data_IF_233354342348
#
_entry.id   IF_233354342348
#
_cell.length_a   1.000
_cell.length_b   1.000
_cell.length_c   1.000
_cell.angle_alpha   90.00
_cell.angle_beta   90.00
_cell.angle_gamma   90.00
#
_symmetry.space_group_name_H-M   'P 1'
#
loop_
_entity.id
_entity.type
_entity.pdbx_description
1 polymer ?
#
# COMPACT_ATOMS: atom_id res chain seq x y z
N UNK A 1 5.91 7.38 11.73
CA UNK A 1 5.37 7.40 13.35
C UNK A 1 4.02 6.06 13.02
N UNK A 2 5.08 4.73 14.13
CA UNK A 2 3.94 3.54 14.21
C UNK A 2 2.44 4.36 14.74
N UNK A 3 1.52 3.76 13.97
CA UNK A 3 0.00 3.99 14.32
C UNK A 3 0.00 2.71 15.64
N UNK A 4 -0.40 3.69 16.79
CA UNK A 4 -0.53 2.97 17.83
C UNK A 4 -1.50 2.00 18.08
N UNK A 5 -1.65 0.41 18.22
CA UNK A 5 -2.72 -0.59 17.99
C UNK A 5 -2.68 -1.50 16.94
N UNK A 6 -2.14 -0.81 15.65
CA UNK A 6 -1.68 -1.64 14.25
C UNK A 6 -0.78 -2.00 14.16
N UNK A 7 -0.98 -3.31 13.70
CA UNK A 7 0.31 -3.82 13.15
C UNK A 7 0.89 -3.43 11.76
N UNK A 8 2.07 -3.50 11.83
CA UNK A 8 3.28 -2.35 10.77
C UNK A 8 3.49 -4.16 9.54
N UNK A 9 3.74 -3.95 8.54
CA UNK A 9 4.37 -4.62 7.74
C UNK A 9 5.14 -3.88 6.61
N UNK A 10 6.20 -4.15 6.86
CA UNK A 10 6.70 -3.52 5.30
C UNK A 10 7.81 -4.82 4.46
N UNK A 11 7.34 -4.41 3.49
CA UNK A 11 7.98 -4.81 2.00
C UNK A 11 8.82 -4.17 1.01
N UNK A 12 9.72 -4.45 0.55
CA UNK A 12 10.67 -3.75 -0.41
C UNK A 12 10.25 -4.65 -1.56
N UNK A 13 10.11 -3.94 -3.05
CA UNK A 13 9.77 -3.86 -3.77
C UNK A 13 10.39 -2.71 -5.16
N UNK A 14 10.57 -4.14 -6.48
CA UNK A 14 11.07 -2.59 -7.54
C UNK A 14 9.48 -2.97 -8.30
N UNK A 15 9.14 -1.75 -8.74
CA UNK A 15 8.14 -1.04 -9.65
C UNK A 15 8.63 -1.68 -11.35
N UNK A 16 7.97 -2.03 -11.97
CA UNK A 16 8.25 -2.00 -13.21
C UNK A 16 7.81 -0.47 -14.16
N UNK A 17 8.72 -0.55 -15.41
CA UNK A 17 8.50 0.61 -15.95
C UNK A 17 7.05 1.31 -15.83
N UNK A 18 6.12 0.12 -16.15
CA UNK A 18 4.56 0.56 -16.98
C UNK A 18 3.99 0.96 -14.95
N UNK A 19 4.46 0.96 -13.95
CA UNK A 19 3.71 0.84 -12.54
C UNK A 19 4.50 2.32 -12.03
N UNK A 20 5.58 3.34 -12.89
CA UNK A 20 6.19 4.56 -12.80
C UNK A 20 4.26 5.69 -12.60
N UNK A 21 3.94 5.88 -13.27
CA UNK A 21 2.69 6.36 -13.43
C UNK A 21 2.10 6.05 -11.95
N UNK A 22 2.00 7.42 -11.54
CA UNK A 22 0.81 7.77 -10.06
C UNK A 22 -0.85 6.93 -10.20
N UNK A 23 -0.76 7.52 -11.31
CA UNK A 23 -1.98 6.48 -11.94
C UNK A 23 -2.46 5.25 -12.17
N UNK A 24 -1.03 4.76 -12.75
CA UNK A 24 -0.88 3.21 -12.49
C UNK A 24 -0.33 2.69 -11.43
N UNK A 25 -0.15 3.37 -10.62
CA UNK A 25 -0.26 2.47 -8.61
C UNK A 25 -1.25 2.44 -8.28
N UNK A 26 -1.82 3.35 -8.55
CA UNK A 26 -3.21 3.98 -7.68
C UNK A 26 -4.56 2.93 -8.37
N UNK A 27 -4.33 2.66 -9.72
CA UNK A 27 -5.37 1.55 -10.29
C UNK A 27 -5.00 0.17 -9.54
N UNK A 28 -3.72 -0.06 -9.83
CA UNK A 28 -3.26 -1.45 -9.90
C UNK A 28 -3.43 -1.92 -7.87
N UNK A 29 -3.00 -0.68 -7.09
CA UNK A 29 -3.72 -0.96 -5.86
C UNK A 29 -5.08 -0.78 -5.63
N UNK A 30 -5.79 -0.49 -6.24
CA UNK A 30 -7.37 -0.05 -5.86
C UNK A 30 -8.11 -1.37 -6.38
N UNK A 31 -7.06 -1.77 -7.67
CA UNK A 31 -7.74 -3.68 -8.01
C UNK A 31 -7.60 -4.51 -7.40
N UNK A 32 -6.41 -4.16 -6.55
CA UNK A 32 -5.87 -5.71 -5.78
C UNK A 32 -6.75 -5.28 -4.09
N UNK A 33 -6.59 -4.51 -3.92
CA UNK A 33 -7.02 -4.66 -1.82
C UNK A 33 -8.26 -3.40 -1.86
N UNK A 34 -9.00 -2.95 -2.82
CA UNK A 34 -10.19 -2.08 -2.62
C UNK A 34 -10.19 -1.29 -1.98
N UNK A 35 -9.21 -0.62 -2.28
CA UNK A 35 -8.87 0.90 -1.22
C UNK A 35 -8.68 2.37 -2.06
N UNK A 36 -8.87 2.83 -1.37
CA UNK A 36 -9.53 4.52 -1.58
C UNK A 36 -7.86 5.05 -1.43
N UNK A 37 -7.74 6.23 -2.63
CA UNK A 37 -6.64 6.69 -2.14
C UNK A 37 -6.99 7.89 -1.55
N UNK A 38 -5.80 8.20 -0.64
CA UNK A 38 -5.96 9.18 0.13
C UNK A 38 -4.70 10.50 -0.47
N UNK A 39 -5.26 11.80 -0.64
CA UNK A 39 -4.66 13.20 -1.00
C UNK A 39 -3.36 13.11 0.22
N UNK A 40 -2.13 12.79 -0.47
CA UNK A 40 -0.97 13.00 0.50
C UNK A 40 0.10 13.92 -0.50
N UNK A 41 0.39 14.97 0.61
CA UNK A 41 1.63 16.42 0.56
C UNK A 41 2.94 15.83 1.31
N UNK A 42 3.30 15.03 0.77
CA UNK A 42 4.66 14.98 1.53
C UNK A 42 5.25 14.57 -0.32
N UNK A 43 6.42 14.97 -0.42
CA UNK A 43 7.25 14.46 -1.63
C UNK A 43 7.61 13.72 -2.21
N UNK A 44 7.56 12.39 -0.97
CA UNK A 44 8.38 11.01 -0.98
C UNK A 44 7.79 9.77 -1.11
N UNK A 45 6.41 10.15 -0.98
CA UNK A 45 5.40 9.16 -1.29
C UNK A 45 4.46 8.95 -2.46
N UNK A 46 4.57 7.90 -3.14
CA UNK A 46 4.17 7.59 -4.37
C UNK A 46 2.55 7.80 -4.24
N UNK A 47 1.99 7.05 -3.13
CA UNK A 47 0.40 7.50 -2.64
C UNK A 47 0.19 6.84 -1.81
N UNK A 48 -0.28 6.83 -0.90
CA UNK A 48 -0.86 6.69 0.33
C UNK A 48 -2.57 5.90 0.05
N UNK A 49 -3.15 4.82 0.51
CA UNK A 49 -4.89 4.53 0.58
C UNK A 49 -5.40 4.28 1.66
N UNK A 50 -6.41 4.19 2.11
CA UNK A 50 -7.00 3.65 2.95
C UNK A 50 -7.95 2.47 2.77
N UNK A 51 -8.52 1.88 3.74
CA UNK A 51 -9.72 1.19 3.71
C UNK A 51 -10.03 0.63 5.34
N UNK A 52 -11.73 0.00 5.19
CA UNK A 52 -11.95 -0.48 5.73
C UNK A 52 -12.60 -1.80 5.71
N UNK A 53 -12.37 -2.87 6.28
CA UNK A 53 -13.01 -4.19 5.92
C UNK A 53 -14.50 -4.21 6.27
N UNK A 54 -14.97 -5.07 5.01
CA UNK A 54 -16.51 -4.91 5.25
C UNK A 54 -16.73 -5.54 7.15
N UNK A 55 -16.52 -6.82 6.97
CA UNK A 55 -17.05 -7.69 8.06
C UNK A 55 -16.55 -7.21 9.77
N UNK A 56 -15.44 -6.84 9.98
CA UNK A 56 -15.11 -6.25 10.88
C UNK A 56 -14.83 -5.06 11.19
N UNK A 57 -15.08 -4.33 10.42
CA UNK A 57 -14.50 -2.61 10.26
C UNK A 57 -13.44 -2.28 10.50
N UNK A 58 -12.98 -3.11 9.82
CA UNK A 58 -10.82 -2.92 10.31
C UNK A 58 -10.18 -1.93 9.44
N UNK A 59 -9.89 -1.21 10.08
CA UNK A 59 -8.95 -0.02 9.45
C UNK A 59 -7.67 -0.54 8.89
N UNK A 60 -7.28 0.09 8.05
CA UNK A 60 -6.33 -0.81 7.16
C UNK A 60 -5.67 0.96 6.02
N UNK A 61 -4.15 1.20 6.65
CA UNK A 61 -3.57 2.21 6.07
C UNK A 61 -2.73 1.89 5.27
N UNK A 62 -2.29 1.69 3.74
CA UNK A 62 -1.36 1.52 2.66
C UNK A 62 -0.36 2.68 2.79
N UNK A 63 0.68 2.64 2.79
CA UNK A 63 1.70 3.92 1.94
C UNK A 63 2.40 3.23 1.04
N UNK A 64 2.68 3.21 -0.11
CA UNK A 64 4.12 3.16 -0.81
C UNK A 64 4.64 4.23 -0.93
N UNK A 65 6.30 4.55 -0.47
CA UNK A 65 7.02 5.39 -0.77
C UNK A 65 8.06 4.50 -2.01
N UNK A 66 8.19 6.16 -2.60
CA UNK A 66 9.31 5.87 -3.54
C UNK A 66 11.19 5.91 -2.91
N UNK A 67 11.78 4.99 -3.25
CA UNK A 67 13.05 4.46 -3.29
C UNK A 67 13.85 5.00 -4.09
N UNK A 68 15.29 4.90 -4.38
CA UNK A 68 15.88 4.97 -5.16
C UNK A 68 15.85 4.55 -6.35
N UNK A 69 15.81 5.00 -7.37
CA UNK A 69 15.33 4.20 -8.70
C UNK A 69 13.77 3.95 -8.94
N UNK A 70 14.45 2.36 -9.79
CA UNK A 70 12.52 1.38 -9.35
C UNK A 70 12.22 1.44 -8.43
N UNK A 71 12.91 1.34 -7.12
CA UNK A 71 12.86 0.65 -5.61
C UNK A 71 11.99 1.15 -5.31
N UNK A 72 11.13 0.54 -4.28
CA UNK A 72 9.90 0.73 -3.71
C UNK A 72 9.89 0.23 -2.13
N UNK A 73 8.76 1.18 -1.42
CA UNK A 73 8.93 0.09 -0.31
C UNK A 73 7.24 0.48 -0.24
N UNK A 74 6.50 -0.50 0.45
CA UNK A 74 5.15 -0.83 0.40
C UNK A 74 5.12 -1.13 2.12
N UNK A 75 4.62 0.30 2.77
CA UNK A 75 3.95 -0.42 4.36
C UNK A 75 2.61 -0.70 3.89
N UNK A 76 2.36 -1.56 4.97
CA UNK A 76 0.33 -1.88 5.14
C UNK A 76 0.68 -1.65 6.79
N UNK A 77 -0.65 -0.93 7.68
CA UNK A 77 -0.65 -0.80 9.04
C UNK A 77 -2.16 -1.22 8.67
N UNK A 78 -2.44 -2.63 9.63
CA UNK A 78 -3.84 -2.89 9.82
C UNK A 78 -4.35 -3.30 11.31
N UNK A 79 -5.25 -3.42 12.06
CA UNK A 79 -5.47 -3.93 13.45
C UNK A 79 -5.47 -5.13 13.29
N UNK A 80 -5.73 -6.07 12.37
CA UNK A 80 -5.37 -7.43 12.43
C UNK A 80 -4.46 -7.76 11.48
N UNK A 81 -3.20 -8.41 12.14
CA UNK A 81 -2.02 -9.02 11.24
C UNK A 81 -2.29 -9.67 9.90
N UNK A 82 -3.17 -10.44 10.10
CA UNK A 82 -3.91 -11.85 8.59
C UNK A 82 -3.94 -10.80 7.96
N UNK A 83 -4.88 -9.52 8.02
CA UNK A 83 -5.24 -8.76 6.74
C UNK A 83 -3.90 -7.96 6.65
N UNK A 84 -3.10 -7.85 6.78
CA UNK A 84 -1.98 -7.15 6.82
C UNK A 84 -0.80 -8.09 5.73
N UNK A 85 -1.39 -9.28 6.37
CA UNK A 85 0.04 -9.74 5.41
C UNK A 85 -0.31 -10.97 4.02
N UNK A 86 -1.54 -10.55 3.94
CA UNK A 86 -2.69 -10.99 3.11
C UNK A 86 -2.63 -10.20 1.75
N UNK A 87 -2.86 -8.69 2.67
CA UNK A 87 -2.56 -7.32 1.44
C UNK A 87 -1.25 -6.75 1.10
N UNK A 88 -0.30 -7.43 1.98
CA UNK A 88 1.11 -7.28 1.22
C UNK A 88 1.01 -7.56 0.14
N UNK A 89 0.95 -9.37 0.38
CA UNK A 89 1.19 -10.00 -0.73
C UNK A 89 0.13 -9.94 -2.06
N UNK A 90 -0.60 -9.36 -2.11
CA UNK A 90 -1.55 -9.38 -2.76
C UNK A 90 -1.33 -7.84 -4.33
N UNK A 91 -1.51 -6.84 -3.18
CA UNK A 91 -0.64 -5.76 -3.34
C UNK A 91 0.76 -5.55 -4.37
N UNK A 92 2.09 -6.58 -3.56
CA UNK A 92 3.32 -6.90 -4.27
C UNK A 92 2.96 -7.20 -5.38
N UNK A 93 2.25 -8.43 -5.53
CA UNK A 93 2.09 -9.20 -6.70
C UNK A 93 1.51 -8.37 -7.92
N UNK A 94 0.30 -7.66 -7.48
CA UNK A 94 -0.03 -6.91 -8.72
C UNK A 94 0.76 -5.92 -9.07
N UNK A 95 1.48 -4.51 -8.25
CA UNK A 95 2.74 -4.05 -8.90
C UNK A 95 3.46 -4.58 -9.01
N UNK A 96 4.04 -6.24 -9.58
CA UNK A 96 5.19 -6.82 -9.93
C UNK A 96 4.75 -7.18 -11.37
N UNK A 97 3.65 -7.06 -11.05
CA UNK A 97 2.82 -8.01 -12.82
C UNK A 97 3.08 -6.85 -14.01
#
# INVERSE_FOLDING_TARGET
>A
GKLTGMSEITEKLTLPEKCWSDHAIVQQVTMAANVGRVPCGAANEYSRFAAKTMTSGSLVLITLERREGAAAQLTVNSEKMVIGTMLVKDIVQALAQ
#
